data_IF_432600212184
#
_entry.id   IF_432600212184
#
_cell.length_a   1.000
_cell.length_b   1.000
_cell.length_c   1.000
_cell.angle_alpha   90.00
_cell.angle_beta   90.00
_cell.angle_gamma   90.00
#
_symmetry.space_group_name_H-M   'P 1'
#
loop_
_entity.id
_entity.type
_entity.pdbx_description
1 polymer ?
#
# COMPACT_ATOMS: atom_id res chain seq x y z
N UNK A 1 -32.97 37.09 41.64
CA UNK A 1 -31.89 37.56 40.54
C UNK A 1 -31.34 36.43 40.14
N UNK A 2 -32.09 35.54 39.32
CA UNK A 2 -31.58 34.27 38.89
C UNK A 2 -31.45 34.01 37.42
N UNK A 3 -30.75 33.50 36.56
CA UNK A 3 -30.57 33.87 34.94
C UNK A 3 -29.31 34.07 34.39
N UNK A 4 -28.62 33.81 33.87
CA UNK A 4 -28.72 32.66 33.34
C UNK A 4 -27.05 32.65 32.63
N UNK A 5 -25.92 32.02 32.87
CA UNK A 5 -24.62 31.99 32.39
C UNK A 5 -24.49 30.18 31.68
N UNK A 6 -25.10 30.74 30.50
CA UNK A 6 -25.36 29.46 29.59
C UNK A 6 -24.00 29.40 29.12
N UNK A 7 -22.77 28.42 29.85
CA UNK A 7 -21.67 28.37 28.89
C UNK A 7 -21.97 27.74 27.60
N UNK A 8 -21.44 28.79 26.50
CA UNK A 8 -21.16 28.36 24.93
C UNK A 8 -20.12 27.59 25.17
N UNK A 9 -20.25 26.17 25.56
CA UNK A 9 -19.67 24.99 25.26
C UNK A 9 -19.61 25.31 23.55
N UNK A 10 -18.88 25.57 23.08
CA UNK A 10 -18.74 25.27 21.25
C UNK A 10 -18.88 23.52 21.36
N UNK A 11 -19.25 22.92 21.04
CA UNK A 11 -19.01 21.22 20.77
C UNK A 11 -18.22 21.51 18.97
N UNK A 12 -17.08 22.23 19.19
CA UNK A 12 -15.77 21.88 18.39
C UNK A 12 -16.13 20.87 18.15
N UNK A 13 -16.52 19.56 17.54
CA UNK A 13 -16.27 18.30 17.78
C UNK A 13 -15.35 18.21 16.75
N UNK A 14 -14.26 17.86 17.45
CA UNK A 14 -12.91 17.60 16.72
C UNK A 14 -13.19 16.47 16.20
N UNK A 15 -13.35 15.99 15.28
CA UNK A 15 -13.39 15.59 14.24
C UNK A 15 -11.94 14.56 14.10
N UNK A 16 -11.62 13.73 14.78
CA UNK A 16 -10.30 13.31 14.73
C UNK A 16 -10.12 12.51 13.24
N UNK A 17 -9.43 13.97 12.20
CA UNK A 17 -9.12 13.66 11.40
C UNK A 17 -7.44 12.58 11.49
N UNK A 18 -7.58 11.27 11.62
CA UNK A 18 -6.25 10.62 11.69
C UNK A 18 -5.84 10.62 10.29
N UNK A 19 -5.05 11.67 9.95
CA UNK A 19 -4.48 11.52 9.22
C UNK A 19 -3.39 10.60 8.62
N UNK A 20 -3.59 9.99 7.06
CA UNK A 20 -3.32 8.77 6.76
C UNK A 20 -1.69 9.22 7.04
N UNK A 21 -1.05 8.16 6.87
CA UNK A 21 0.86 8.31 7.09
C UNK A 21 0.80 8.29 5.66
N UNK A 22 2.47 9.16 5.57
CA UNK A 22 3.23 9.60 4.15
C UNK A 22 3.30 8.08 3.62
N UNK A 23 2.88 6.97 2.34
CA UNK A 23 3.52 5.96 2.26
C UNK A 23 5.34 6.35 1.95
N UNK A 24 5.58 4.91 2.53
CA UNK A 24 6.91 4.53 2.72
C UNK A 24 7.26 3.50 1.73
N UNK A 25 7.83 3.69 0.33
CA UNK A 25 8.17 2.98 -0.69
C UNK A 25 9.91 2.76 -0.30
N UNK A 26 10.04 1.00 -1.29
CA UNK A 26 11.50 0.36 -0.93
C UNK A 26 12.41 0.86 -0.54
N UNK A 27 12.87 2.02 -1.13
CA UNK A 27 13.67 3.30 -1.19
C UNK A 27 14.04 3.75 0.45
N UNK A 28 13.12 4.09 0.52
CA UNK A 28 12.95 4.87 1.27
C UNK A 28 12.72 3.86 2.94
N UNK A 29 12.31 2.30 3.39
CA UNK A 29 12.52 1.82 3.89
C UNK A 29 14.48 1.29 3.92
N UNK A 30 14.52 0.88 2.87
CA UNK A 30 15.97 0.97 2.63
C UNK A 30 16.98 1.74 3.07
N UNK A 31 16.81 3.10 2.92
CA UNK A 31 17.72 3.80 3.05
C UNK A 31 17.57 4.57 4.55
N UNK A 32 16.52 4.40 5.36
CA UNK A 32 15.65 4.92 6.64
C UNK A 32 15.86 3.85 8.00
N UNK A 33 15.64 2.47 7.62
CA UNK A 33 15.98 1.47 8.99
C UNK A 33 17.10 0.95 9.22
N UNK A 34 17.14 1.53 10.59
CA UNK A 34 18.62 0.55 11.19
C UNK A 34 18.62 -0.75 10.95
N UNK A 35 17.66 -1.46 10.92
CA UNK A 35 17.61 -3.04 10.39
C UNK A 35 17.16 -3.68 9.65
N UNK A 36 17.24 -4.36 8.74
CA UNK A 36 16.58 -5.22 7.69
C UNK A 36 16.42 -6.95 7.61
N UNK A 37 15.84 -7.37 7.82
CA UNK A 37 15.95 -8.95 8.30
C UNK A 37 15.10 -9.42 7.56
N UNK A 38 15.15 -11.02 7.17
CA UNK A 38 14.32 -11.72 7.07
C UNK A 38 13.82 -12.92 8.31
N UNK A 39 12.68 -13.05 8.41
CA UNK A 39 12.40 -14.04 9.88
C UNK A 39 10.96 -14.18 9.67
N UNK A 40 10.85 -15.83 10.70
CA UNK A 40 9.82 -16.59 10.74
C UNK A 40 9.03 -16.05 11.78
N UNK A 41 7.84 -15.55 11.85
CA UNK A 41 6.39 -15.25 12.59
C UNK A 41 6.22 -16.90 13.53
N UNK A 42 6.30 -16.77 14.56
CA UNK A 42 6.73 -18.04 15.91
C UNK A 42 5.23 -18.28 16.20
N UNK A 43 5.42 -17.10 16.74
CA UNK A 43 3.79 -16.91 17.82
C UNK A 43 3.78 -15.49 17.81
N UNK A 44 2.41 -15.29 18.04
CA UNK A 44 1.27 -13.95 18.46
C UNK A 44 0.50 -14.02 19.96
N UNK A 45 0.90 -13.21 20.82
CA UNK A 45 0.01 -13.32 22.55
C UNK A 45 -0.46 -12.13 22.10
N UNK A 46 -1.18 -11.65 22.55
CA UNK A 46 -2.39 -10.36 22.78
C UNK A 46 -1.88 -9.88 24.57
N UNK A 47 -1.65 -8.64 24.34
CA UNK A 47 -1.57 -8.21 25.73
C UNK A 47 -2.61 -7.17 26.03
N UNK A 48 -3.44 -7.89 27.11
CA UNK A 48 -4.71 -6.92 27.52
C UNK A 48 -3.95 -5.94 28.24
N UNK A 49 -4.65 -4.76 28.51
CA UNK A 49 -5.17 -3.27 29.20
C UNK A 49 -5.46 -3.86 30.94
N UNK A 50 -5.00 -4.03 32.18
CA UNK A 50 -5.26 -4.28 33.44
C UNK A 50 -6.49 -3.71 33.74
N UNK A 51 -7.62 -4.41 33.39
CA UNK A 51 -9.02 -3.79 33.75
C UNK A 51 -9.40 -4.78 35.10
N UNK A 52 -8.60 -4.75 36.49
CA UNK A 52 -8.83 -5.22 37.52
C UNK A 52 -9.50 -6.81 37.43
N UNK A 53 -9.46 -7.45 36.62
CA UNK A 53 -9.93 -8.89 36.54
C UNK A 53 -8.74 -9.75 35.87
N UNK A 54 -8.13 -10.84 36.43
CA UNK A 54 -7.79 -12.07 36.28
C UNK A 54 -7.45 -12.16 34.84
N UNK A 55 -6.45 -12.19 34.26
CA UNK A 55 -6.04 -12.05 32.83
C UNK A 55 -6.12 -13.75 32.27
N UNK A 56 -7.06 -14.19 31.27
CA UNK A 56 -7.19 -15.21 30.70
C UNK A 56 -6.06 -16.04 30.88
N UNK A 57 -5.94 -17.36 31.23
CA UNK A 57 -4.98 -18.46 30.89
C UNK A 57 -4.86 -18.24 28.57
N UNK A 58 -3.46 -18.39 28.88
CA UNK A 58 -2.84 -17.45 27.87
C UNK A 58 -2.82 -18.63 26.59
N UNK A 59 -3.52 -20.09 27.11
CA UNK A 59 -3.63 -21.22 25.70
C UNK A 59 -4.76 -20.77 25.14
N UNK A 60 -5.56 -19.98 25.27
CA UNK A 60 -6.90 -19.69 24.15
C UNK A 60 -6.19 -19.10 22.91
N UNK A 61 -5.03 -19.09 22.66
CA UNK A 61 -4.74 -18.61 21.26
C UNK A 61 -6.06 -19.38 20.22
N UNK A 62 -6.94 -18.68 19.80
CA UNK A 62 -8.45 -18.65 19.07
C UNK A 62 -9.38 -17.88 19.20
N UNK A 63 -9.59 -17.02 20.73
CA UNK A 63 -10.65 -16.27 20.23
C UNK A 63 -10.70 -15.20 19.08
N UNK A 64 -12.13 -15.22 18.50
CA UNK A 64 -12.48 -14.45 17.00
C UNK A 64 -12.04 -12.58 17.64
N UNK A 65 -12.21 -11.75 17.03
CA UNK A 65 -12.18 -10.30 17.00
C UNK A 65 -13.31 -10.19 18.05
N UNK A 66 -14.78 -10.84 17.47
CA UNK A 66 -16.15 -10.76 17.84
C UNK A 66 -16.26 -11.06 19.17
N UNK A 67 -15.51 -12.29 19.50
CA UNK A 67 -15.75 -12.62 20.83
C UNK A 67 -15.59 -11.82 21.76
N UNK A 68 -13.99 -10.96 21.75
CA UNK A 68 -13.24 -9.88 22.15
C UNK A 68 -14.21 -9.20 22.52
N UNK A 69 -14.63 -8.25 21.96
CA UNK A 69 -15.53 -7.12 21.71
C UNK A 69 -16.79 -7.95 22.55
N UNK A 70 -17.18 -8.95 22.65
CA UNK A 70 -18.52 -9.51 23.08
C UNK A 70 -18.13 -9.52 24.50
N UNK A 71 -17.16 -9.73 25.13
CA UNK A 71 -17.01 -9.85 26.67
C UNK A 71 -16.24 -8.78 26.91
N UNK A 72 -15.93 -7.65 26.06
CA UNK A 72 -15.65 -5.91 26.72
C UNK A 72 -13.85 -6.00 27.02
N UNK A 73 -13.43 -7.20 26.48
CA UNK A 73 -11.97 -6.60 26.48
C UNK A 73 -11.30 -5.29 25.46
N UNK A 74 -10.56 -4.71 25.72
CA UNK A 74 -10.04 -3.63 24.80
C UNK A 74 -8.35 -4.31 24.60
N UNK A 75 -7.67 -5.37 23.41
CA UNK A 75 -6.64 -5.62 23.31
C UNK A 75 -6.11 -4.55 22.74
N UNK A 76 -5.05 -3.80 23.62
CA UNK A 76 -3.89 -2.41 24.01
C UNK A 76 -2.99 -3.14 22.56
N UNK A 77 -2.58 -3.68 22.64
CA UNK A 77 -1.61 -4.22 21.79
C UNK A 77 -0.80 -5.91 21.65
N UNK A 78 -0.52 -6.27 20.24
CA UNK A 78 0.07 -7.36 20.61
C UNK A 78 1.47 -7.81 20.65
N UNK A 79 2.34 -8.93 20.74
CA UNK A 79 3.56 -9.07 20.42
C UNK A 79 3.60 -9.81 19.35
N UNK A 80 4.00 -9.69 18.57
CA UNK A 80 4.33 -10.96 17.49
C UNK A 80 6.37 -10.96 18.02
N UNK A 81 6.51 -12.64 18.06
CA UNK A 81 7.69 -13.47 18.02
C UNK A 81 8.19 -14.06 16.71
N UNK A 82 9.66 -13.26 16.31
CA UNK A 82 10.06 -13.38 15.41
C UNK A 82 11.20 -14.11 15.41
N UNK A 83 11.48 -15.41 14.80
CA UNK A 83 13.10 -16.02 14.40
C UNK A 83 13.46 -15.61 13.70
N UNK A 84 15.01 -14.74 14.03
CA UNK A 84 15.47 -13.96 12.53
C UNK A 84 16.10 -15.28 11.84
N UNK A 85 16.04 -15.23 10.65
CA UNK A 85 16.40 -15.86 9.46
C UNK A 85 17.71 -15.81 8.88
N UNK A 86 17.48 -14.17 8.42
CA UNK A 86 18.42 -13.45 8.14
C UNK A 86 18.70 -12.19 8.36
N UNK A 87 20.27 -11.86 8.20
CA UNK A 87 20.09 -9.87 8.57
C UNK A 87 20.33 -9.42 7.16
N UNK A 88 20.02 -8.67 6.24
CA UNK A 88 20.45 -7.61 5.26
C UNK A 88 20.65 -6.29 5.68
N UNK A 89 20.55 -5.84 7.12
CA UNK A 89 21.40 -4.45 7.62
C UNK A 89 21.34 -4.43 8.53
N UNK A 90 21.98 -4.13 9.16
CA UNK A 90 22.29 -3.76 10.67
C UNK A 90 22.41 -5.03 11.22
N UNK A 91 22.69 -5.29 12.71
CA UNK A 91 23.09 -6.14 13.29
C UNK A 91 22.84 -6.89 14.76
N UNK A 92 21.71 -7.91 14.68
CA UNK A 92 20.85 -8.44 16.12
C UNK A 92 21.45 -9.35 16.70
N UNK A 93 21.50 -9.93 17.94
CA UNK A 93 22.55 -10.87 18.23
C UNK A 93 21.27 -11.71 18.57
N UNK A 94 20.39 -11.31 18.71
CA UNK A 94 19.16 -12.47 19.61
C UNK A 94 18.47 -12.94 17.82
N UNK A 95 18.19 -14.26 18.64
CA UNK A 95 17.70 -14.77 17.75
C UNK A 95 16.26 -15.02 17.20
N UNK A 96 15.91 -14.33 18.65
CA UNK A 96 14.68 -13.90 18.26
C UNK A 96 14.38 -12.49 19.04
N UNK A 97 13.40 -12.15 18.49
CA UNK A 97 13.05 -10.68 18.62
C UNK A 97 11.33 -10.88 18.90
N UNK A 98 11.19 -9.82 19.59
CA UNK A 98 9.63 -9.59 19.62
C UNK A 98 9.59 -8.09 19.01
N UNK A 99 8.26 -7.95 18.46
CA UNK A 99 7.62 -6.52 18.02
C UNK A 99 6.58 -6.41 18.22
N UNK A 100 5.90 -5.27 19.31
CA UNK A 100 4.78 -4.58 19.31
C UNK A 100 4.11 -3.92 18.30
N UNK A 101 2.69 -4.43 18.32
CA UNK A 101 1.79 -3.60 17.39
C UNK A 101 0.61 -3.82 17.70
N UNK A 102 -0.19 -2.91 17.38
CA UNK A 102 -2.01 -2.49 17.27
C UNK A 102 -2.68 -3.08 16.61
N UNK A 103 -3.43 -4.75 16.81
CA UNK A 103 -3.43 -5.17 15.44
C UNK A 103 -5.09 -4.39 15.18
N UNK A 104 -5.71 -3.99 16.34
CA UNK A 104 -6.76 -2.99 15.78
C UNK A 104 -6.94 -1.89 15.13
N UNK A 105 -5.45 -0.99 15.18
CA UNK A 105 -5.77 0.04 14.52
C UNK A 105 -6.15 0.29 12.98
N UNK A 106 -6.99 1.40 12.87
CA UNK A 106 -7.48 1.45 11.71
C UNK A 106 -7.31 2.31 10.62
N UNK A 107 -6.23 3.37 11.70
CA UNK A 107 -5.25 4.53 10.19
C UNK A 107 -4.38 4.65 11.33
N UNK A 108 -3.06 4.64 11.05
CA UNK A 108 -2.49 3.88 9.90
C UNK A 108 -3.20 2.19 9.65
N UNK A 109 -2.70 1.85 8.88
CA UNK A 109 -3.16 0.25 8.79
C UNK A 109 -1.84 -0.38 9.64
N UNK A 110 -1.85 -1.32 10.89
CA UNK A 110 -1.00 -1.77 11.36
C UNK A 110 0.13 -2.45 10.66
N UNK A 111 1.07 -2.90 11.28
CA UNK A 111 1.99 -4.27 10.85
C UNK A 111 0.55 -5.34 11.07
N UNK A 112 0.75 -6.76 9.63
CA UNK A 112 0.18 -7.66 9.99
C UNK A 112 1.32 -8.97 9.91
N UNK A 113 1.07 -9.05 11.39
CA UNK A 113 1.89 -10.41 11.49
C UNK A 113 0.91 -12.09 11.77
N UNK A 114 1.09 -12.97 10.64
CA UNK A 114 0.65 -14.21 10.66
C UNK A 114 1.15 -15.23 11.17
N UNK A 115 1.12 -16.01 12.53
CA UNK A 115 1.55 -17.19 12.47
C UNK A 115 1.92 -18.06 11.78
N UNK A 116 3.49 -18.67 11.67
CA UNK A 116 3.82 -19.74 10.68
C UNK A 116 3.98 -18.93 8.98
N UNK A 117 4.73 -17.95 8.25
CA UNK A 117 4.43 -17.36 7.68
C UNK A 117 6.39 -16.93 7.94
N UNK A 118 6.89 -16.15 6.76
CA UNK A 118 8.07 -15.84 6.52
C UNK A 118 7.46 -14.15 6.07
N UNK A 119 8.07 -13.20 7.01
CA UNK A 119 8.12 -11.98 7.06
C UNK A 119 9.29 -11.06 6.58
N UNK A 120 9.38 -10.44 5.97
CA UNK A 120 10.15 -8.84 5.46
C UNK A 120 10.41 -7.71 6.68
N UNK A 121 11.40 -7.86 7.30
CA UNK A 121 11.17 -6.41 8.46
C UNK A 121 12.57 -5.41 8.40
N UNK A 122 11.65 -4.11 8.44
CA UNK A 122 12.15 -2.89 7.94
C UNK A 122 12.01 -2.41 9.53
N UNK A 123 13.07 -2.33 10.70
CA UNK A 123 13.23 -1.96 11.93
C UNK A 123 13.93 -0.61 12.18
N UNK A 124 13.80 -0.06 13.43
CA UNK A 124 14.36 1.05 14.21
C UNK A 124 14.63 0.62 15.60
N UNK A 125 14.99 1.20 16.17
CA UNK A 125 15.48 0.59 17.82
C UNK A 125 15.01 2.21 18.52
N UNK A 126 13.85 2.01 19.49
CA UNK A 126 13.93 3.63 20.28
C UNK A 126 14.82 3.70 21.35
N UNK A 127 14.20 4.47 21.95
CA UNK A 127 15.61 4.88 23.40
C UNK A 127 15.84 4.02 23.99
N UNK A 128 14.78 3.11 24.11
CA UNK A 128 14.82 1.66 25.49
C UNK A 128 15.51 0.63 25.22
N UNK A 129 15.89 0.82 24.04
CA UNK A 129 16.63 -0.65 23.01
C UNK A 129 15.49 -1.60 22.89
N UNK A 130 14.26 -0.99 22.41
CA UNK A 130 13.42 -2.09 21.89
C UNK A 130 12.81 -1.57 20.03
N UNK A 131 12.52 -3.32 19.16
CA UNK A 131 12.61 -2.96 18.06
C UNK A 131 10.85 -2.58 17.99
N UNK A 132 10.77 -1.41 16.96
CA UNK A 132 9.84 -1.23 15.78
C UNK A 132 9.65 -1.67 14.71
N UNK A 133 8.98 -1.60 13.95
CA UNK A 133 8.26 -1.42 12.27
C UNK A 133 8.72 -0.38 12.14
N UNK A 134 9.15 0.18 10.82
CA UNK A 134 9.48 1.27 9.91
C UNK A 134 8.83 1.60 9.65
N UNK A 135 7.87 2.74 9.75
CA UNK A 135 6.51 2.76 9.04
C UNK A 135 5.76 1.93 8.88
N UNK A 136 4.28 2.08 10.38
CA UNK A 136 3.65 0.62 10.53
C UNK A 136 3.37 -0.75 9.44
N UNK A 137 2.58 -0.73 8.91
CA UNK A 137 1.76 -1.55 7.42
C UNK A 137 3.07 -1.69 6.47
N UNK A 138 4.00 -0.66 6.13
CA UNK A 138 5.17 -0.58 5.44
C UNK A 138 6.21 -1.44 5.90
N UNK A 139 6.88 -0.92 7.00
CA UNK A 139 7.84 -1.76 7.76
C UNK A 139 7.96 -3.37 8.17
N UNK A 140 6.88 -4.19 7.66
CA UNK A 140 6.25 -5.28 8.14
C UNK A 140 5.84 -5.88 6.67
N UNK A 141 6.34 -6.79 5.39
CA UNK A 141 5.87 -7.71 4.82
C UNK A 141 5.80 -9.04 4.61
N UNK A 142 4.57 -9.52 5.19
CA UNK A 142 4.39 -11.21 5.07
C UNK A 142 4.52 -11.60 3.55
N UNK A 143 5.21 -12.28 3.01
CA UNK A 143 5.13 -12.63 1.74
C UNK A 143 5.84 -14.18 1.68
N UNK A 144 5.62 -14.40 0.42
CA UNK A 144 5.79 -15.68 -0.06
C UNK A 144 7.26 -15.89 -0.31
N UNK A 145 8.54 -17.06 -0.45
CA UNK A 145 9.88 -16.87 -0.17
C UNK A 145 9.97 -16.65 -1.57
N UNK A 146 9.47 -16.47 -2.63
CA UNK A 146 9.87 -16.71 -3.82
C UNK A 146 9.90 -14.88 -4.32
N UNK A 147 9.10 -13.90 -3.71
CA UNK A 147 8.71 -12.93 -3.72
C UNK A 147 10.09 -12.02 -2.42
N UNK A 148 10.04 -12.60 -1.05
CA UNK A 148 11.46 -12.41 -0.29
C UNK A 148 12.66 -12.27 -1.23
N UNK A 149 12.77 -13.59 -1.86
CA UNK A 149 14.60 -13.49 -2.93
C UNK A 149 14.04 -11.96 -3.66
N UNK A 150 13.17 -11.79 -4.49
CA UNK A 150 13.33 -10.44 -5.18
C UNK A 150 13.00 -9.27 -4.48
N UNK A 151 13.14 -9.37 -3.50
CA UNK A 151 13.08 -8.26 -2.65
C UNK A 151 14.29 -8.23 -1.76
N UNK A 152 15.17 -9.22 -1.44
CA UNK A 152 16.25 -9.24 -1.23
C UNK A 152 17.23 -8.88 -2.19
N UNK A 153 16.88 -8.98 -3.65
CA UNK A 153 17.80 -8.74 -4.47
C UNK A 153 17.71 -6.95 -4.90
N UNK A 154 16.44 -6.72 -4.53
CA UNK A 154 16.27 -4.68 -4.52
C UNK A 154 16.54 -4.17 -3.84
N UNK A 155 16.92 -4.34 -2.07
CA UNK A 155 17.36 -4.39 -1.10
C UNK A 155 18.91 -4.50 -1.24
N UNK A 156 19.89 -5.49 -1.88
CA UNK A 156 21.22 -5.51 -1.52
C UNK A 156 21.64 -4.33 -3.25
N UNK A 157 20.92 -4.02 -4.22
CA UNK A 157 21.20 -3.36 -5.51
C UNK A 157 20.75 -2.23 -4.93
N UNK A 158 19.93 -1.87 -4.21
CA UNK A 158 19.81 -0.25 -3.77
C UNK A 158 21.03 0.11 -2.59
N UNK A 159 21.23 -1.01 -1.75
CA UNK A 159 22.62 -0.45 -0.59
C UNK A 159 23.86 -0.40 -1.56
N UNK A 160 23.95 -1.18 -2.37
CA UNK A 160 25.05 -0.66 -3.85
C UNK A 160 24.71 0.68 -4.12
N UNK A 161 23.93 1.12 -4.61
CA UNK A 161 23.45 2.41 -5.69
C UNK A 161 23.79 3.64 -3.80
N UNK A 162 23.55 3.17 -2.88
CA UNK A 162 23.78 4.07 -1.41
C UNK A 162 24.90 4.15 -1.17
N UNK A 163 26.22 3.49 -1.80
CA UNK A 163 27.33 3.15 -1.36
C UNK A 163 28.28 4.32 -2.52
N UNK A 164 27.53 4.63 -3.50
CA UNK A 164 28.17 5.31 -4.25
C UNK A 164 28.01 7.35 -3.91
N UNK A 165 29.17 7.92 -4.50
CA UNK A 165 28.74 9.20 -4.43
C UNK A 165 27.81 9.84 -5.12
N UNK A 166 27.33 10.93 -4.34
CA UNK A 166 26.04 11.20 -4.85
C UNK A 166 26.18 12.58 -6.45
N UNK A 167 25.88 12.37 -6.93
CA UNK A 167 25.87 12.82 -8.42
C UNK A 167 24.83 12.36 -9.63
N UNK A 168 24.96 12.45 -11.07
CA UNK A 168 23.88 12.25 -12.10
C UNK A 168 23.78 10.70 -12.06
N UNK A 169 25.08 10.28 -11.84
CA UNK A 169 25.09 8.22 -12.24
C UNK A 169 24.21 7.69 -11.27
N UNK A 170 24.28 7.97 -9.87
CA UNK A 170 23.36 7.71 -8.75
C UNK A 170 22.31 7.73 -9.02
N UNK A 171 21.81 9.02 -9.49
CA UNK A 171 20.60 9.44 -9.50
C UNK A 171 19.54 8.33 -10.78
N UNK A 172 20.73 8.27 -11.90
CA UNK A 172 20.19 7.44 -13.27
C UNK A 172 20.36 6.16 -12.75
N UNK A 173 21.50 5.58 -12.01
CA UNK A 173 21.16 4.04 -11.25
C UNK A 173 19.66 3.80 -10.55
N UNK A 174 19.26 4.68 -9.81
CA UNK A 174 18.17 4.63 -9.20
C UNK A 174 17.08 4.72 -9.56
N UNK A 175 16.94 5.38 -11.39
CA UNK A 175 16.02 5.50 -11.67
C UNK A 175 16.02 3.67 -12.61
N UNK A 176 17.09 3.51 -13.02
CA UNK A 176 16.71 1.71 -13.55
C UNK A 176 16.54 0.91 -12.74
N UNK A 177 16.65 1.04 -11.36
CA UNK A 177 16.73 0.13 -10.01
C UNK A 177 15.12 -0.20 -10.14
N UNK A 178 14.35 1.57 -10.00
CA UNK A 178 12.86 1.57 -9.72
C UNK A 178 12.42 0.92 -11.03
N UNK A 179 12.94 1.41 -12.12
CA UNK A 179 12.39 0.69 -13.19
C UNK A 179 12.17 -0.86 -13.19
N UNK A 180 12.89 -1.35 -12.77
CA UNK A 180 13.34 -3.22 -12.15
C UNK A 180 12.43 -3.37 -11.61
N UNK A 181 12.07 -2.47 -10.48
CA UNK A 181 11.45 -2.55 -8.83
C UNK A 181 9.92 -2.72 -9.99
N UNK A 182 9.06 -1.79 -11.06
CA UNK A 182 8.23 -1.95 -11.43
C UNK A 182 8.48 -2.81 -12.50
N UNK A 183 9.06 -3.31 -13.22
CA UNK A 183 8.54 -4.76 -14.07
C UNK A 183 8.92 -5.89 -13.05
N UNK A 184 8.69 -6.42 -11.87
CA UNK A 184 8.46 -7.80 -11.37
C UNK A 184 7.42 -7.42 -10.63
N UNK A 185 6.36 -8.01 -10.15
CA UNK A 185 5.22 -7.84 -9.56
C UNK A 185 4.97 -7.49 -8.36
N UNK A 186 6.01 -8.67 -7.36
CA UNK A 186 6.19 -8.68 -6.12
C UNK A 186 6.71 -7.19 -5.15
N UNK A 187 7.42 -6.33 -6.63
CA UNK A 187 7.61 -5.42 -6.37
C UNK A 187 7.51 -4.04 -6.91
N UNK A 188 6.43 -4.01 -7.86
CA UNK A 188 5.85 -3.10 -8.82
C UNK A 188 5.23 -1.61 -7.97
N UNK A 189 4.71 -1.87 -7.11
CA UNK A 189 4.56 -0.73 -6.41
C UNK A 189 5.80 0.04 -6.06
N UNK A 190 6.09 -0.55 -5.51
CA UNK A 190 7.25 0.16 -5.12
C UNK A 190 8.06 0.81 -6.06
N UNK A 191 8.56 0.42 -7.02
CA UNK A 191 8.80 1.30 -8.46
C UNK A 191 8.12 2.38 -8.71
N UNK A 192 6.44 1.72 -8.86
CA UNK A 192 5.95 2.95 -9.90
C UNK A 192 5.21 3.83 -9.17
N UNK A 193 5.25 3.71 -7.54
CA UNK A 193 5.06 4.62 -6.66
C UNK A 193 6.24 6.09 -6.76
N UNK A 194 7.39 5.23 -7.01
CA UNK A 194 8.69 6.54 -7.33
C UNK A 194 8.80 7.04 -8.39
N UNK A 195 8.23 6.22 -9.31
CA UNK A 195 8.29 6.99 -10.50
C UNK A 195 7.55 7.61 -11.38
N UNK A 196 6.11 7.83 -10.28
CA UNK A 196 4.88 8.44 -11.00
C UNK A 196 3.68 8.28 -9.73
N UNK A 197 4.14 9.10 -8.38
CA UNK A 197 3.77 9.29 -7.62
C UNK A 197 2.12 9.97 -7.64
N UNK A 198 2.02 10.82 -8.51
CA UNK A 198 0.69 11.28 -8.81
C UNK A 198 0.10 10.17 -9.70
N UNK A 199 0.35 8.91 -9.63
CA UNK A 199 -0.76 8.30 -9.99
C UNK A 199 -1.21 7.27 -9.14
N UNK A 200 -0.89 7.45 -7.98
CA UNK A 200 -1.66 6.62 -6.72
C UNK A 200 -2.10 7.55 -6.06
N UNK A 201 -3.81 7.46 -5.33
CA UNK A 201 -4.07 8.16 -5.04
C UNK A 201 -3.99 8.20 -3.51
N UNK A 202 -2.72 7.29 -3.01
CA UNK A 202 -1.87 7.72 -1.40
C UNK A 202 -1.22 8.83 -1.46
N UNK A 203 -0.78 9.18 -2.83
CA UNK A 203 0.35 10.51 -3.39
C UNK A 203 -0.50 11.80 -2.78
N UNK A 204 -1.43 12.03 -2.59
CA UNK A 204 -2.10 12.90 -1.98
C UNK A 204 -1.59 13.47 -0.34
N UNK A 205 -1.01 12.10 0.14
CA UNK A 205 -0.49 11.95 1.68
C UNK A 205 0.65 12.30 1.73
N UNK A 206 1.38 12.03 0.55
CA UNK A 206 2.51 12.26 0.26
C UNK A 206 3.08 13.81 0.84
N UNK A 207 3.99 14.37 2.33
CA UNK A 207 4.26 15.62 2.39
C UNK A 207 5.79 15.42 2.17
N UNK A 208 6.24 15.17 0.96
CA UNK A 208 7.43 15.10 0.55
C UNK A 208 7.66 15.65 -0.65
N UNK A 209 8.77 16.50 -1.26
CA UNK A 209 8.81 17.18 -2.61
C UNK A 209 8.75 16.27 -3.92
N UNK A 210 8.14 15.51 -4.19
CA UNK A 210 8.72 13.83 -5.26
C UNK A 210 9.66 14.90 -6.26
N UNK A 211 10.78 13.46 -6.02
CA UNK A 211 11.82 13.68 -7.31
C UNK A 211 10.99 12.62 -8.63
N UNK A 212 11.03 14.11 -9.31
CA UNK A 212 10.20 13.65 -10.87
C UNK A 212 11.40 12.61 -11.78
N UNK A 213 11.27 11.63 -11.05
CA UNK A 213 11.80 10.34 -11.94
C UNK A 213 11.23 9.88 -13.44
N UNK A 214 9.93 9.87 -13.17
CA UNK A 214 9.48 9.87 -14.86
C UNK A 214 10.15 10.37 -15.59
N UNK A 215 10.53 11.59 -15.96
CA UNK A 215 11.08 12.43 -17.04
C UNK A 215 12.45 11.98 -16.99
N UNK A 216 13.09 11.27 -16.54
CA UNK A 216 14.19 10.52 -16.73
C UNK A 216 14.16 8.86 -17.60
N UNK A 217 12.81 8.68 -17.82
CA UNK A 217 12.96 7.06 -18.70
C UNK A 217 13.11 7.26 -19.83
N UNK A 218 14.28 6.18 -19.86
CA UNK A 218 14.24 6.18 -21.83
C UNK A 218 13.26 5.43 -22.46
N UNK A 219 13.37 5.79 -23.80
CA UNK A 219 12.28 5.41 -24.51
C UNK A 219 12.43 3.87 -24.04
N UNK A 220 13.98 2.81 -24.31
CA UNK A 220 13.57 1.41 -23.74
C UNK A 220 13.58 1.06 -22.50
N UNK A 221 13.55 1.75 -21.42
CA UNK A 221 12.54 1.61 -19.89
C UNK A 221 11.91 2.18 -20.31
N UNK A 222 10.89 3.11 -20.94
CA UNK A 222 9.40 2.93 -21.27
C UNK A 222 8.59 1.45 -21.63
N UNK A 223 9.34 1.14 -22.89
CA UNK A 223 9.09 -0.05 -23.54
C UNK A 223 9.33 -1.28 -22.64
N UNK A 224 10.14 -1.38 -21.75
CA UNK A 224 9.89 -2.71 -20.56
C UNK A 224 8.91 -2.77 -19.93
N UNK A 225 8.61 -1.12 -19.15
CA UNK A 225 7.73 -0.99 -18.62
C UNK A 225 6.26 -1.06 -19.11
N UNK A 226 6.36 -0.83 -20.33
CA UNK A 226 4.86 -1.40 -21.56
C UNK A 226 4.78 -2.39 -21.49
N UNK A 227 6.06 -3.13 -21.54
CA UNK A 227 6.01 -4.90 -21.19
C UNK A 227 5.55 -5.70 -20.61
N UNK A 228 5.81 -5.56 -19.53
CA UNK A 228 5.50 -5.61 -17.91
C UNK A 228 3.92 -5.25 -17.44
N UNK A 229 3.20 -3.73 -18.11
CA UNK A 229 2.19 -3.85 -18.20
C UNK A 229 1.47 -4.92 -18.54
N UNK A 230 1.67 -5.39 -20.09
CA UNK A 230 0.61 -6.18 -21.10
C UNK A 230 0.92 -7.58 -21.19
N UNK A 231 2.05 -7.97 -20.40
CA UNK A 231 2.16 -8.99 -19.80
C UNK A 231 1.55 -9.78 -18.21
N UNK A 232 1.56 -8.77 -17.42
CA UNK A 232 0.43 -8.59 -16.01
C UNK A 232 -0.72 -9.54 -16.63
N UNK A 233 -0.70 -10.45 -15.84
CA UNK A 233 -2.21 -11.38 -15.69
C UNK A 233 -3.47 -11.15 -14.99
N UNK A 234 -2.79 -10.19 -13.30
CA UNK A 234 -3.67 -9.53 -12.87
C UNK A 234 -4.24 -8.40 -12.96
N UNK A 235 -5.78 -8.03 -12.42
CA UNK A 235 -6.61 -7.19 -12.62
C UNK A 235 -6.10 -5.67 -11.80
N UNK A 236 -5.26 -5.79 -11.53
CA UNK A 236 -4.12 -5.09 -10.28
C UNK A 236 -4.56 -3.30 -10.24
N UNK A 237 -4.79 -2.51 -9.26
CA UNK A 237 -4.46 -1.13 -8.54
C UNK A 237 -3.06 -0.48 -9.08
N UNK A 238 -2.57 -1.59 -8.70
CA UNK A 238 -1.03 -0.92 -8.85
C UNK A 238 -0.46 -0.89 -10.18
N UNK A 239 -1.03 -1.28 -11.39
CA UNK A 239 -0.85 -1.42 -12.44
C UNK A 239 -1.42 -0.05 -13.35
N UNK A 240 -2.13 0.83 -12.37
CA UNK A 240 -2.25 2.45 -13.46
C UNK A 240 -1.35 3.36 -12.98
N UNK A 241 -0.08 2.65 -11.86
CA UNK A 241 0.80 3.56 -12.11
C UNK A 241 1.52 3.20 -13.13
N UNK A 242 1.86 2.46 -14.19
CA UNK A 242 2.29 1.55 -14.96
C UNK A 242 1.94 2.26 -16.49
N UNK A 243 0.33 2.12 -16.40
CA UNK A 243 -0.46 2.80 -17.59
C UNK A 243 -0.29 3.92 -17.61
N UNK A 244 0.04 4.80 -16.63
CA UNK A 244 0.11 6.46 -16.45
C UNK A 244 1.71 6.95 -16.85
N UNK A 245 3.21 5.57 -16.91
CA UNK A 245 4.38 5.96 -17.27
C UNK A 245 4.45 5.89 -18.89
N UNK A 246 3.91 4.54 -19.21
CA UNK A 246 3.90 4.37 -20.56
C UNK A 246 2.88 4.77 -21.55
N UNK A 247 1.78 5.05 -21.16
CA UNK A 247 0.73 6.33 -21.74
C UNK A 247 0.80 7.18 -22.93
N UNK A 248 0.87 7.39 -24.01
CA UNK A 248 1.14 8.36 -24.92
C UNK A 248 -0.17 8.95 -25.56
N UNK A 249 -1.34 7.98 -24.64
CA UNK A 249 -2.67 8.90 -25.70
C UNK A 249 -3.03 7.90 -26.90
N UNK A 250 -3.51 8.72 -27.44
CA UNK A 250 -4.04 8.18 -28.47
C UNK A 250 -3.83 6.85 -29.44
N UNK A 251 -2.25 6.97 -29.59
CA UNK A 251 -1.22 6.16 -30.54
C UNK A 251 -0.88 4.29 -29.97
N UNK A 252 -1.33 4.73 -28.07
CA UNK A 252 -1.25 3.42 -27.46
C UNK A 252 -2.69 2.69 -27.31
N UNK A 253 -2.99 2.07 -28.44
CA UNK A 253 -4.35 1.08 -28.71
C UNK A 253 -3.91 -0.25 -28.12
N UNK A 254 -2.88 -0.56 -27.53
CA UNK A 254 -2.84 -1.98 -26.76
C UNK A 254 -3.45 -1.80 -25.42
N UNK A 255 -2.35 -0.67 -24.82
CA UNK A 255 -2.36 -0.21 -23.17
C UNK A 255 -4.27 0.19 -22.99
N UNK A 256 -5.06 0.87 -24.16
CA UNK A 256 -6.46 0.86 -24.22
C UNK A 256 -6.62 -0.35 -24.10
N UNK A 257 -6.70 -1.28 -24.82
CA UNK A 257 -6.93 -2.89 -25.25
C UNK A 257 -6.43 -3.67 -23.41
N UNK A 258 -5.73 -2.80 -22.96
CA UNK A 258 -5.22 -3.37 -21.77
C UNK A 258 -6.36 -2.90 -20.78
N UNK A 259 -6.72 -1.90 -19.83
CA UNK A 259 -7.32 -0.80 -19.75
C UNK A 259 -8.96 -1.46 -19.91
N UNK A 260 -9.26 -1.90 -21.09
CA UNK A 260 -10.97 -2.45 -21.33
C UNK A 260 -10.66 -4.18 -20.67
N UNK A 261 -9.87 -4.84 -20.83
CA UNK A 261 -10.02 -6.26 -20.34
C UNK A 261 -9.85 -6.09 -19.12
N UNK A 262 -8.83 -5.04 -18.33
CA UNK A 262 -9.04 -5.07 -16.98
C UNK A 262 -10.39 -4.63 -16.60
N UNK A 263 -10.57 -3.43 -16.69
CA UNK A 263 -12.06 -2.65 -16.57
C UNK A 263 -12.97 -4.35 -16.75
N UNK A 264 -13.22 -4.48 -17.63
CA UNK A 264 -14.37 -6.29 -18.32
C UNK A 264 -14.31 -7.05 -16.79
N UNK A 265 -12.86 -7.51 -16.72
CA UNK A 265 -12.93 -8.58 -15.58
C UNK A 265 -12.93 -8.11 -13.97
N UNK A 266 -12.82 -6.93 -13.82
CA UNK A 266 -13.05 -6.79 -12.41
C UNK A 266 -13.65 -7.02 -11.87
N UNK A 267 -13.31 -7.34 -10.34
CA UNK A 267 -14.19 -8.00 -9.72
C UNK A 267 -15.00 -6.85 -8.83
N UNK A 268 -16.09 -7.16 -8.05
CA UNK A 268 -16.43 -6.21 -7.47
C UNK A 268 -16.48 -5.56 -6.23
N UNK A 269 -15.38 -5.99 -5.51
CA UNK A 269 -14.61 -5.80 -4.49
C UNK A 269 -13.88 -4.91 -4.83
N UNK A 270 -13.22 -4.42 -5.97
CA UNK A 270 -12.50 -3.59 -6.85
C UNK A 270 -13.18 -2.49 -7.49
N UNK A 271 -14.48 -2.17 -7.31
CA UNK A 271 -15.04 -1.44 -7.94
C UNK A 271 -14.83 0.02 -7.54
N UNK A 272 -13.83 0.04 -6.58
CA UNK A 272 -13.35 1.77 -5.52
C UNK A 272 -12.63 2.10 -6.66
N UNK A 273 -11.68 1.50 -7.15
CA UNK A 273 -10.68 1.70 -8.47
C UNK A 273 -11.39 1.90 -9.88
N UNK A 274 -12.26 1.74 -10.06
CA UNK A 274 -13.15 1.25 -11.81
C UNK A 274 -13.15 2.85 -12.44
N UNK A 275 -12.94 4.04 -11.75
CA UNK A 275 -13.03 5.50 -12.31
C UNK A 275 -12.02 5.90 -12.73
N UNK A 276 -10.86 5.01 -11.99
CA UNK A 276 -9.10 5.53 -12.56
C UNK A 276 -8.65 4.95 -13.66
N UNK A 277 -9.61 3.64 -14.43
CA UNK A 277 -9.92 2.81 -15.46
C UNK A 277 -10.10 3.73 -16.52
N UNK A 278 -11.70 4.37 -16.08
CA UNK A 278 -12.74 4.70 -17.23
C UNK A 278 -11.88 6.45 -17.42
N UNK A 279 -11.87 7.17 -16.89
CA UNK A 279 -11.08 8.13 -17.02
C UNK A 279 -9.89 8.40 -18.01
N UNK A 280 -8.81 7.22 -17.87
CA UNK A 280 -7.40 7.32 -18.52
C UNK A 280 -7.94 6.56 -19.67
N UNK A 281 -9.53 5.93 -20.45
CA UNK A 281 -9.72 5.36 -21.21
C UNK A 281 -10.52 6.81 -21.83
N UNK A 282 -11.32 7.44 -21.51
CA UNK A 282 -12.02 8.51 -21.87
C UNK A 282 -10.93 9.42 -22.64
N UNK A 283 -9.73 9.85 -21.75
CA UNK A 283 -8.91 10.67 -22.32
C UNK A 283 -8.52 10.11 -23.65
N UNK A 284 -7.88 8.41 -23.75
CA UNK A 284 -7.91 8.06 -24.84
C UNK A 284 -8.81 8.27 -26.14
N UNK A 285 -10.17 7.93 -25.51
CA UNK A 285 -11.62 7.98 -27.28
C UNK A 285 -12.15 8.17 -26.02
N UNK A 286 -12.76 9.95 -26.12
CA UNK A 286 -13.73 10.41 -25.73
C UNK A 286 -15.14 10.19 -26.20
N UNK A 287 -16.44 10.36 -25.77
CA UNK A 287 -17.46 10.33 -26.35
C UNK A 287 -18.44 11.10 -25.30
N UNK A 288 -19.69 11.77 -25.84
CA UNK A 288 -20.29 12.48 -24.53
C UNK A 288 -20.81 11.40 -23.54
N UNK A 289 -21.10 10.08 -24.01
CA UNK A 289 -21.47 9.13 -23.57
C UNK A 289 -20.68 8.79 -22.21
N UNK A 290 -19.67 8.61 -22.72
CA UNK A 290 -18.68 8.07 -21.63
C UNK A 290 -18.20 8.98 -20.24
N UNK A 291 -18.07 10.29 -20.99
CA UNK A 291 -18.16 11.49 -19.90
C UNK A 291 -19.66 11.09 -18.89
N UNK A 292 -19.89 11.25 -19.30
CA UNK A 292 -21.80 11.37 -18.52
C UNK A 292 -21.98 9.98 -18.13
N UNK A 293 -21.60 8.68 -18.04
CA UNK A 293 -21.15 7.69 -17.43
C UNK A 293 -20.31 7.87 -16.47
N UNK A 294 -18.71 8.27 -17.07
CA UNK A 294 -17.45 8.77 -15.97
C UNK A 294 -18.29 9.17 -14.52
N UNK A 295 -18.78 10.38 -15.18
CA UNK A 295 -19.47 11.05 -13.65
C UNK A 295 -20.68 10.91 -12.95
N UNK A 296 -21.55 9.96 -13.54
CA UNK A 296 -22.46 8.95 -13.06
C UNK A 296 -21.85 8.02 -11.92
N UNK A 297 -20.94 7.37 -12.49
CA UNK A 297 -20.13 6.80 -11.94
C UNK A 297 -19.38 7.32 -10.56
N UNK A 298 -18.51 8.40 -10.87
CA UNK A 298 -18.01 8.83 -9.47
C UNK A 298 -18.69 9.39 -8.77
N UNK A 299 -20.11 10.19 -9.01
CA UNK A 299 -21.06 10.64 -8.17
C UNK A 299 -22.02 9.02 -7.45
N UNK A 300 -22.12 8.25 -7.79
CA UNK A 300 -22.32 6.84 -7.30
C UNK A 300 -21.37 6.42 -5.96
N UNK A 301 -20.06 6.15 -6.63
CA UNK A 301 -19.17 5.77 -5.49
C UNK A 301 -19.37 6.03 -4.21
N UNK A 302 -19.53 7.56 -4.04
CA UNK A 302 -19.60 8.11 -2.84
C UNK A 302 -21.05 7.99 -2.10
N UNK A 303 -22.14 7.99 -2.57
CA UNK A 303 -23.45 7.64 -1.89
C UNK A 303 -23.34 6.42 -0.79
N UNK A 304 -24.12 6.51 0.30
CA UNK A 304 -23.60 5.70 1.65
C UNK A 304 -24.53 4.76 1.40
N UNK A 305 -25.68 4.78 0.49
CA UNK A 305 -27.30 3.54 0.05
C UNK A 305 -26.86 3.07 -1.55
N UNK A 306 -25.53 3.09 -1.96
CA UNK A 306 -25.31 2.66 -3.60
C UNK A 306 -25.22 1.69 -3.47
N UNK A 307 -26.39 0.87 -4.05
CA UNK A 307 -26.32 -0.76 -4.41
C UNK A 307 -25.06 -0.92 -5.19
N UNK A 308 -24.15 -1.80 -4.70
CA UNK A 308 -23.35 -2.44 -5.81
C UNK A 308 -23.61 -2.65 -6.84
N UNK A 309 -25.15 -2.78 -7.14
CA UNK A 309 -25.52 -3.58 -8.54
C UNK A 309 -25.67 -2.25 -9.20
N UNK A 310 -25.57 -1.02 -9.30
CA UNK A 310 -26.29 0.73 -9.42
C UNK A 310 -24.26 0.92 -9.66
N UNK A 311 -23.48 0.96 -9.39
CA UNK A 311 -22.00 0.77 -10.10
C UNK A 311 -21.64 -0.34 -10.87
N UNK A 312 -22.27 -1.62 -10.92
CA UNK A 312 -22.11 -2.82 -11.96
C UNK A 312 -22.86 -2.48 -13.80
N UNK A 313 -23.97 -2.11 -13.19
CA UNK A 313 -24.90 -1.42 -14.05
C UNK A 313 -24.44 0.22 -15.07
N UNK A 314 -23.24 0.81 -14.16
CA UNK A 314 -22.85 2.12 -14.89
C UNK A 314 -21.88 2.05 -15.77
N UNK A 315 -20.79 0.70 -15.12
CA UNK A 315 -19.50 -0.02 -15.58
C UNK A 315 -19.81 -0.52 -17.01
N UNK A 316 -21.02 -1.58 -16.70
CA UNK A 316 -21.24 -2.12 -18.25
C UNK A 316 -21.46 -1.46 -19.08
N UNK A 317 -22.46 -0.48 -18.76
CA UNK A 317 -22.71 0.48 -19.97
C UNK A 317 -21.62 1.60 -20.47
N UNK A 318 -20.66 1.40 -20.09
CA UNK A 318 -19.72 2.02 -20.17
C UNK A 318 -18.71 1.52 -21.19
N UNK A 319 -18.56 0.14 -20.60
CA UNK A 319 -17.57 -1.16 -21.23
C UNK A 319 -18.39 -1.19 -22.50
N UNK A 320 -19.71 -1.07 -22.62
CA UNK A 320 -20.83 -1.41 -23.83
C UNK A 320 -20.35 -0.10 -25.30
N UNK A 321 -20.21 0.91 -24.60
CA UNK A 321 -19.65 2.30 -24.84
C UNK A 321 -18.13 2.54 -25.86
N UNK A 322 -17.06 1.59 -24.59
CA UNK A 322 -16.23 1.59 -25.03
C UNK A 322 -15.35 0.90 -26.07
N UNK A 323 -16.38 -0.28 -26.24
CA UNK A 323 -16.05 -1.25 -27.08
C UNK A 323 -16.81 -1.12 -28.74
N UNK A 324 -17.52 0.55 -28.38
CA UNK A 324 -17.73 0.15 -30.20
C UNK A 324 -19.00 -0.20 -30.57
N UNK A 325 -19.88 -0.28 -29.45
CA UNK A 325 -21.53 -1.07 -29.51
C UNK A 325 -22.68 0.32 -28.99
#
# INVERSE_FOLDING_TARGET
MKRLLIACFVLVGLSAFSYPISPAPLRTLVIESDYILVGYVMDIRDVLENTNEQQPDSTTGGLSLQEYFQKGYSVDYSIARILVREMLQGEIQESIIELSFEPFMVRPAPDQFRVGTEVLLFLKKNESGEYYTHTPSYGAKTLELPQIEVYKKRIREMQRIMARPDGLDKYMETVEWLVRCAENEATRWEGVYELSPESDFMSYYARNPFEFFRFLLSPEQKERLRTALLTSTETEYNNLGLIDLVYVGKESDDVYQYMFRSLKNLPENSYWYADEFMQRMLYAKSSPEMETLTKSYREAKYEQDVSRRRLKSILNDFIARAGGK
#
